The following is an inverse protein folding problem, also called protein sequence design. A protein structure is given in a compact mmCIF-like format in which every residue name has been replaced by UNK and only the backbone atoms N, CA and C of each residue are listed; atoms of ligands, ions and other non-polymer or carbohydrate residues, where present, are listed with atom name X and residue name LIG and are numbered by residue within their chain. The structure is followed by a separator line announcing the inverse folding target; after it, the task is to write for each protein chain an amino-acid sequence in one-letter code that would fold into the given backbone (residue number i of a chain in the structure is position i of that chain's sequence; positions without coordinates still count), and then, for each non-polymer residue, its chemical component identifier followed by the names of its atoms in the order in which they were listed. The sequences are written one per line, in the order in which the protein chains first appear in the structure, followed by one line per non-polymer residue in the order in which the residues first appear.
data_IF_458133858155
#
_entry.id   IF_458133858155
#
_cell.length_a   1.000
_cell.length_b   1.000
_cell.length_c   1.000
_cell.angle_alpha   90.00
_cell.angle_beta   90.00
_cell.angle_gamma   90.00
#
_symmetry.space_group_name_H-M   'P 1'
#
loop_
_entity.id
_entity.type
_entity.pdbx_description
1 polymer ?
#
# COMPACT_ATOMS: atom_id res chain seq x y z
N UNK A 1 11.80 -16.12 16.70
CA UNK A 1 11.41 -14.65 16.44
C UNK A 1 10.11 -14.35 15.41
N UNK A 2 9.26 -14.03 15.70
CA UNK A 2 7.70 -14.03 14.91
C UNK A 2 7.82 -12.95 13.85
N UNK A 3 8.34 -13.78 12.21
CA UNK A 3 8.03 -12.55 11.56
C UNK A 3 7.03 -11.52 11.42
N UNK A 4 7.43 -10.01 11.64
CA UNK A 4 7.14 -9.21 11.69
C UNK A 4 6.05 -8.72 9.73
N UNK A 5 4.71 -9.07 10.30
CA UNK A 5 4.04 -9.00 8.95
C UNK A 5 3.16 -7.53 8.99
N UNK A 6 2.81 -6.91 7.96
CA UNK A 6 1.78 -6.16 7.87
C UNK A 6 0.72 -6.42 6.56
N UNK A 7 -0.62 -6.05 7.18
CA UNK A 7 -1.51 -6.11 6.18
C UNK A 7 -2.38 -4.94 5.39
N UNK A 8 -2.02 -5.10 4.60
CA UNK A 8 -2.80 -3.49 3.63
C UNK A 8 -4.55 -3.95 2.99
N UNK A 9 -5.37 -3.03 3.76
CA UNK A 9 -6.64 -2.52 3.08
C UNK A 9 -6.49 -1.90 2.72
N UNK A 10 -7.52 -1.86 1.16
CA UNK A 10 -7.57 -0.48 0.77
C UNK A 10 -9.27 0.07 0.83
N UNK A 11 -9.59 0.82 1.83
CA UNK A 11 -10.55 1.69 1.87
C UNK A 11 -11.04 3.03 0.35
N UNK A 12 -12.17 2.26 -0.37
CA UNK A 12 -12.28 3.49 -1.39
C UNK A 12 -13.18 4.43 -0.26
N UNK A 13 -12.69 6.31 -0.84
CA UNK A 13 -13.67 6.83 -0.58
C UNK A 13 -14.29 7.71 -1.68
N UNK A 14 -15.68 8.65 -1.24
CA UNK A 14 -16.46 8.63 -2.49
C UNK A 14 -15.90 9.88 -3.35
N UNK A 15 -14.75 10.54 -3.27
CA UNK A 15 -14.37 11.45 -3.66
C UNK A 15 -13.10 10.85 -4.93
N UNK A 16 -13.64 9.77 -5.30
CA UNK A 16 -12.15 9.14 -6.21
C UNK A 16 -10.93 8.89 -5.93
N UNK A 17 -10.18 9.13 -4.40
CA UNK A 17 -9.11 9.33 -3.15
C UNK A 17 -9.15 8.25 -2.24
N UNK A 18 -9.18 6.64 -2.81
CA UNK A 18 -9.00 5.62 -1.38
C UNK A 18 -8.14 5.34 -0.75
N UNK A 19 -8.04 4.55 0.48
CA UNK A 19 -7.07 5.04 1.26
C UNK A 19 -6.25 3.53 1.47
N UNK A 20 -4.95 3.25 1.23
CA UNK A 20 -4.55 2.02 2.19
C UNK A 20 -4.48 2.08 3.68
N UNK A 21 -4.89 1.40 4.30
CA UNK A 21 -4.86 0.94 5.82
C UNK A 21 -3.82 0.01 5.51
N UNK A 22 -2.62 0.08 6.51
CA UNK A 22 -1.97 -0.62 7.08
C UNK A 22 -1.58 -1.13 8.19
N UNK A 23 -1.88 -2.17 8.65
CA UNK A 23 -1.84 -2.52 9.94
C UNK A 23 -0.98 -3.45 10.42
N UNK A 24 -0.35 -3.10 11.47
CA UNK A 24 0.81 -4.27 12.09
C UNK A 24 0.13 -5.16 12.27
N UNK A 25 0.23 -6.24 12.20
CA UNK A 25 -0.46 -7.54 12.53
C UNK A 25 0.00 -7.73 14.32
N UNK A 26 1.04 -7.63 14.26
CA UNK A 26 1.39 -7.74 16.27
C UNK A 26 0.93 -6.92 17.19
N UNK A 27 0.93 -5.63 16.96
CA UNK A 27 0.92 -4.21 17.57
C UNK A 27 -0.79 -3.95 17.31
N UNK A 28 -1.60 -4.29 16.75
CA UNK A 28 -2.66 -3.52 16.17
C UNK A 28 -2.48 -2.31 15.27
N UNK A 29 -1.45 -1.39 15.22
CA UNK A 29 -1.17 -0.26 15.33
C UNK A 29 -2.25 -0.16 13.80
N UNK A 30 -2.46 0.67 13.52
CA UNK A 30 -3.10 1.25 11.78
C UNK A 30 -1.96 2.44 11.23
N UNK A 31 -1.76 2.43 9.99
CA UNK A 31 -1.01 3.58 9.49
C UNK A 31 -2.03 3.88 8.01
N UNK A 32 -2.22 5.08 7.65
CA UNK A 32 -2.56 5.95 6.54
C UNK A 32 -1.58 6.00 5.36
N UNK A 33 -2.09 5.43 4.06
CA UNK A 33 -1.77 5.79 2.95
C UNK A 33 -2.17 6.26 1.83
N UNK A 34 -2.66 7.39 1.39
CA UNK A 34 -3.88 8.20 1.04
C UNK A 34 -2.94 7.70 -0.72
N UNK A 35 -4.50 7.03 -1.57
CA UNK A 35 -3.68 6.63 -2.95
C UNK A 35 -3.41 7.74 -3.55
N UNK A 36 -3.47 8.78 -3.76
CA UNK A 36 -2.82 9.92 -4.76
C UNK A 36 -1.59 10.37 -4.21
N UNK A 37 -1.04 9.88 -3.23
CA UNK A 37 0.32 10.19 -2.50
C UNK A 37 1.48 9.16 -3.29
N UNK A 38 0.69 7.91 -4.10
CA UNK A 38 1.18 7.14 -4.63
C UNK A 38 1.52 6.94 -6.41
N UNK A 39 0.57 8.07 -6.93
CA UNK A 39 0.29 8.51 -8.23
C UNK A 39 1.70 9.40 -8.41
N UNK A 40 2.89 8.92 -9.16
CA UNK A 40 3.91 9.15 -9.40
C UNK A 40 4.92 8.70 -10.02
N UNK A 41 5.85 9.03 -11.00
CA UNK A 41 6.58 8.40 -11.40
C UNK A 41 8.05 7.19 -11.00
N UNK A 42 7.41 7.13 -9.40
CA UNK A 42 8.23 6.60 -8.38
C UNK A 42 8.00 4.82 -7.65
N UNK A 43 6.57 4.98 -8.45
CA UNK A 43 5.57 3.92 -8.33
C UNK A 43 4.96 3.32 -9.44
N UNK A 44 6.01 2.55 -9.65
CA UNK A 44 5.68 1.99 -11.45
C UNK A 44 5.58 -0.06 -11.42
N UNK A 45 6.58 0.16 -10.35
CA UNK A 45 6.66 -1.70 -9.86
C UNK A 45 5.77 -1.73 -8.96
N UNK A 46 5.55 -3.32 -8.81
CA UNK A 46 4.96 -3.75 -7.12
C UNK A 46 6.10 -3.74 -6.18
N UNK A 47 7.23 -3.76 -6.17
CA UNK A 47 8.42 -3.62 -5.30
C UNK A 47 8.39 -2.00 -4.28
N UNK A 48 8.14 -0.81 -5.55
CA UNK A 48 7.70 0.83 -4.84
C UNK A 48 6.73 0.54 -3.74
N UNK A 49 5.82 0.04 -4.20
CA UNK A 49 4.13 0.06 -3.35
C UNK A 49 4.70 -0.71 -2.07
N UNK A 50 4.87 -1.78 -2.50
CA UNK A 50 5.47 -2.84 -1.10
C UNK A 50 6.51 -2.27 -0.47
N UNK A 51 7.74 -1.14 -0.79
CA UNK A 51 8.56 -0.56 -0.12
C UNK A 51 7.82 0.60 0.72
N UNK A 52 6.95 1.33 -0.09
CA UNK A 52 6.55 2.39 0.57
C UNK A 52 5.20 1.81 1.58
N UNK A 53 4.71 0.27 1.66
CA UNK A 53 4.24 0.12 2.58
C UNK A 53 4.72 -0.43 3.93
N UNK A 54 5.92 -0.88 3.39
CA UNK A 54 7.22 -1.29 4.60
C UNK A 54 7.95 0.02 5.28
N UNK A 55 8.13 1.16 4.75
CA UNK A 55 8.59 2.48 5.19
C UNK A 55 7.72 2.76 6.01
N UNK A 56 6.09 2.65 6.53
CA UNK A 56 4.98 3.44 7.25
C UNK A 56 5.56 2.15 8.66
N UNK A 57 6.17 1.18 8.49
CA UNK A 57 6.73 0.36 9.63
C UNK A 57 8.18 0.03 9.32
N UNK A 58 9.18 0.67 10.10
CA UNK A 58 10.39 0.18 9.37
C UNK A 58 10.81 -1.02 10.37
N UNK A 59 11.35 -2.04 9.64
CA UNK A 59 12.00 -3.49 10.70
C UNK A 59 10.96 -4.62 10.22
N UNK A 60 9.95 -4.40 9.24
CA UNK A 60 8.45 -5.41 9.27
C UNK A 60 8.93 -5.78 7.82
N UNK A 61 9.11 -7.11 7.72
CA UNK A 61 9.58 -8.02 6.30
C UNK A 61 8.33 -8.85 5.68
N UNK A 62 7.05 -9.06 5.96
CA UNK A 62 6.23 -9.41 4.80
C UNK A 62 5.70 -8.78 4.64
N UNK A 63 4.79 -8.20 3.46
CA UNK A 63 3.85 -7.47 3.37
C UNK A 63 2.61 -8.35 3.10
N UNK A 64 1.10 -8.29 3.40
CA UNK A 64 0.01 -8.90 3.08
C UNK A 64 -1.17 -8.60 2.52
N UNK A 65 -1.55 -8.43 1.22
CA UNK A 65 -2.44 -7.61 0.69
C UNK A 65 -3.96 -8.14 0.70
N UNK A 66 -4.89 -7.74 0.92
CA UNK A 66 -6.55 -7.85 0.97
C UNK A 66 -6.52 -7.43 -0.80
N UNK A 67 -7.54 -8.45 -1.08
CA UNK A 67 -7.82 -8.75 -2.68
C UNK A 67 -8.18 -7.04 -3.22
N UNK A 68 -9.14 -6.22 -2.16
CA UNK A 68 -9.21 -4.81 -3.25
C UNK A 68 -7.76 -4.11 -2.88
N UNK A 69 -7.22 -4.38 -1.55
CA UNK A 69 -6.17 -3.53 -1.79
C UNK A 69 -4.42 -4.23 -3.21
N UNK A 70 -4.98 -4.86 -3.20
CA UNK A 70 -4.21 -5.74 -4.57
C UNK A 70 -4.34 -5.06 -6.19
N UNK A 71 -6.02 -5.16 -6.30
CA UNK A 71 -6.03 -4.85 -7.62
C UNK A 71 -5.81 -3.08 -7.47
N UNK A 72 -6.21 -2.30 -6.41
CA UNK A 72 -5.89 -0.75 -6.31
C UNK A 72 -4.15 -0.79 -6.81
N UNK A 73 -3.14 -1.19 -6.31
CA UNK A 73 -1.87 -1.45 -6.03
C UNK A 73 -2.11 -1.70 -8.35
N UNK A 74 -2.65 -2.75 -8.56
CA UNK A 74 -2.33 -2.97 -10.18
C UNK A 74 -2.77 -1.61 -10.92
N UNK A 75 -4.10 -0.78 -10.52
CA UNK A 75 -4.66 0.11 -11.15
C UNK A 75 -3.87 1.50 -11.06
N UNK A 76 -3.36 1.38 -9.90
CA UNK A 76 -2.06 2.68 -9.92
C UNK A 76 -0.97 2.48 -10.46
N UNK A 77 -0.75 1.34 -10.55
CA UNK A 77 1.04 0.41 -10.93
C UNK A 77 0.89 1.08 -12.76
N UNK A 78 -0.42 0.58 -13.19
CA UNK A 78 -1.08 1.03 -14.82
C UNK A 78 -1.39 2.45 -14.70
N UNK A 79 -1.81 3.08 -14.13
CA UNK A 79 -2.07 4.70 -14.07
C UNK A 79 -0.47 5.26 -14.38
N UNK A 80 0.53 4.86 -13.70
CA UNK A 80 1.60 5.37 -13.15
C UNK A 80 2.60 5.08 -14.35
N UNK A 81 2.27 4.46 -15.12
CA UNK A 81 2.78 3.47 -16.27
C UNK A 81 2.61 4.19 -17.64
N UNK A 82 1.44 4.67 -17.79
CA UNK A 82 0.99 5.90 -19.00
C UNK A 82 0.94 6.97 -18.60
N UNK A 83 0.85 7.87 -17.36
CA UNK A 83 1.45 9.15 -16.82
C UNK A 83 3.08 9.55 -17.24
N UNK A 84 3.43 8.92 -18.22
CA UNK A 84 5.14 8.78 -18.40
C UNK A 84 5.17 9.91 -19.60
#
# INVERSE_FOLDING_TARGET
MMNHTIFVTFEETGNGNGNFAVYDMRTGEKKIIKASSLQNNLFKMPSDFKNAFKNAFPGKLKVVYSEPAFEEVNILMEFNRVDS
#
